data_IF_879221980348
#
_entry.id   IF_879221980348
#
_cell.length_a   1.000
_cell.length_b   1.000
_cell.length_c   1.000
_cell.angle_alpha   90.00
_cell.angle_beta   90.00
_cell.angle_gamma   90.00
#
_symmetry.space_group_name_H-M   'P 1'
#
loop_
_entity.id
_entity.type
_entity.pdbx_description
1 polymer ?
#
# COMPACT_ATOMS: atom_id res chain seq x y z
N UNK A 1 -6.87 -14.86 -0.29
CA UNK A 1 -6.92 -15.81 -2.01
C UNK A 1 -7.44 -14.72 -3.11
N UNK A 2 -8.44 -14.31 -2.46
CA UNK A 2 -8.34 -12.99 -3.41
C UNK A 2 -7.06 -11.75 -4.11
N UNK A 3 -6.88 -11.35 -3.08
CA UNK A 3 -5.42 -10.79 -3.04
C UNK A 3 -4.26 -11.18 -4.04
N UNK A 4 -4.46 -12.80 -3.92
CA UNK A 4 -3.12 -13.41 -4.96
C UNK A 4 -3.95 -13.43 -6.38
N UNK A 5 -5.19 -13.58 -6.27
CA UNK A 5 -5.68 -14.03 -7.39
C UNK A 5 -5.54 -12.55 -8.38
N UNK A 6 -5.89 -11.00 -7.56
CA UNK A 6 -5.60 -9.93 -8.13
C UNK A 6 -4.63 -10.28 -8.25
N UNK A 7 -3.52 -9.94 -7.40
CA UNK A 7 -1.95 -9.86 -7.82
C UNK A 7 -1.46 -10.69 -9.05
N UNK A 8 -2.00 -11.63 -9.31
CA UNK A 8 -1.09 -12.09 -10.52
C UNK A 8 -2.00 -11.90 -11.57
N UNK A 9 -2.97 -11.78 -11.43
CA UNK A 9 -3.67 -11.17 -12.46
C UNK A 9 -3.31 -9.77 -13.00
N UNK A 10 -3.23 -8.97 -12.35
CA UNK A 10 -2.44 -7.19 -12.58
C UNK A 10 -1.04 -7.65 -13.00
N UNK A 11 -0.14 -8.02 -12.36
CA UNK A 11 0.89 -7.94 -12.54
C UNK A 11 1.50 -9.01 -13.69
N UNK A 12 1.06 -10.35 -14.24
CA UNK A 12 1.25 -10.97 -14.99
C UNK A 12 0.44 -11.30 -16.95
N UNK A 13 -0.86 -10.28 -16.75
CA UNK A 13 -1.70 -9.93 -17.51
C UNK A 13 -1.05 -8.66 -18.01
N UNK A 14 -0.63 -6.91 -17.09
CA UNK A 14 -0.37 -6.03 -17.30
C UNK A 14 1.48 -6.26 -18.13
N UNK A 15 2.24 -6.83 -17.17
CA UNK A 15 3.59 -6.91 -17.46
C UNK A 15 4.10 -7.88 -18.45
N UNK A 16 3.49 -8.78 -18.65
CA UNK A 16 3.82 -10.59 -19.20
C UNK A 16 3.99 -11.12 -18.68
N UNK A 17 4.80 -12.15 -18.73
CA UNK A 17 5.14 -13.22 -18.49
C UNK A 17 6.89 -13.44 -18.27
N UNK A 18 7.63 -12.91 -17.55
CA UNK A 18 8.98 -12.37 -17.66
C UNK A 18 9.51 -12.59 -16.79
N UNK A 19 10.76 -12.79 -16.01
CA UNK A 19 11.80 -12.61 -14.66
C UNK A 19 11.65 -11.45 -13.78
N UNK A 20 11.20 -10.60 -14.53
CA UNK A 20 11.23 -9.11 -13.53
C UNK A 20 9.70 -8.87 -12.71
N UNK A 21 8.46 -9.30 -13.43
CA UNK A 21 7.31 -9.80 -13.27
C UNK A 21 7.20 -11.08 -12.46
N UNK A 22 7.77 -11.98 -12.51
CA UNK A 22 8.08 -13.27 -11.28
C UNK A 22 8.76 -12.80 -10.25
N UNK A 23 9.31 -11.77 -10.39
CA UNK A 23 10.36 -11.11 -9.04
C UNK A 23 9.60 -10.44 -8.01
N UNK A 24 8.58 -9.61 -8.97
CA UNK A 24 8.02 -8.59 -8.60
C UNK A 24 6.76 -9.54 -8.01
N UNK A 25 6.00 -10.55 -8.71
CA UNK A 25 5.31 -11.38 -7.90
C UNK A 25 5.62 -12.11 -6.55
N UNK A 26 6.72 -12.55 -6.24
CA UNK A 26 7.14 -12.97 -5.54
C UNK A 26 7.35 -12.16 -4.10
N UNK A 27 8.12 -11.55 -4.21
CA UNK A 27 8.39 -10.33 -3.22
C UNK A 27 6.95 -9.69 -3.26
N UNK A 28 6.26 -8.95 -4.01
CA UNK A 28 4.99 -8.92 -3.11
C UNK A 28 4.27 -10.02 -2.56
N UNK A 29 3.88 -11.15 -2.62
CA UNK A 29 3.60 -11.90 -1.81
C UNK A 29 4.01 -12.11 -0.36
N UNK A 30 5.32 -12.59 -0.40
CA UNK A 30 6.26 -12.10 1.10
C UNK A 30 5.51 -10.85 1.85
N UNK A 31 5.37 -9.07 1.53
CA UNK A 31 5.35 -8.28 1.75
C UNK A 31 4.05 -8.31 2.37
N UNK A 32 2.87 -9.28 1.62
CA UNK A 32 1.48 -9.39 1.60
C UNK A 32 1.50 -10.53 3.41
N UNK A 33 2.13 -12.28 3.28
CA UNK A 33 2.39 -12.75 4.47
C UNK A 33 2.53 -11.78 5.21
N UNK A 34 3.77 -10.62 5.69
CA UNK A 34 4.24 -9.77 6.46
C UNK A 34 2.63 -8.94 7.10
N UNK A 35 2.40 -8.24 6.21
CA UNK A 35 1.03 -7.57 6.33
C UNK A 35 -0.06 -8.20 7.03
N UNK A 36 -0.29 -9.40 6.35
CA UNK A 36 -1.56 -10.46 7.12
C UNK A 36 -0.63 -10.66 9.07
N UNK A 37 0.26 -10.65 8.59
CA UNK A 37 0.68 -11.01 10.25
C UNK A 37 0.68 -9.47 10.97
N UNK A 38 0.97 -8.61 10.52
CA UNK A 38 1.41 -7.57 11.18
C UNK A 38 -0.18 -6.35 11.48
N UNK A 39 -1.25 -5.64 10.69
CA UNK A 39 -2.05 -5.46 10.49
C UNK A 39 -3.11 -5.97 11.08
N UNK A 40 -3.42 -6.81 11.37
CA UNK A 40 -4.42 -7.36 12.13
C UNK A 40 -4.00 -7.57 13.88
N UNK A 41 -2.76 -7.12 14.33
CA UNK A 41 -2.42 -6.86 15.17
C UNK A 41 -2.52 -5.14 15.78
N UNK A 42 -2.06 -3.93 14.82
CA UNK A 42 -2.01 -2.94 14.76
C UNK A 42 -3.56 -2.29 14.65
N UNK A 43 -4.13 -3.13 13.90
CA UNK A 43 -6.14 -2.74 13.47
C UNK A 43 -6.50 -3.00 15.07
N UNK A 44 -6.20 -3.65 15.88
CA UNK A 44 -6.58 -3.93 16.98
C UNK A 44 -5.79 -3.09 18.50
N UNK A 45 -4.74 -2.57 18.22
CA UNK A 45 -4.27 -1.70 19.26
C UNK A 45 -5.01 0.24 19.31
N UNK A 46 -5.25 1.00 17.80
CA UNK A 46 -5.62 1.54 17.14
C UNK A 46 -7.21 1.81 17.28
N UNK A 47 -8.15 0.55 17.54
CA UNK A 47 -9.52 0.66 17.95
C UNK A 47 -10.01 1.48 16.69
N UNK A 48 -9.72 1.19 15.36
CA UNK A 48 -9.87 2.23 14.17
C UNK A 48 -11.52 1.48 13.41
N UNK A 49 -11.76 0.33 13.97
CA UNK A 49 -12.70 -0.64 13.85
C UNK A 49 -14.34 0.01 13.55
N UNK A 50 -15.22 0.06 12.99
CA UNK A 50 -16.57 0.08 12.79
C UNK A 50 -16.69 1.42 12.12
N UNK A 51 -18.13 2.21 12.55
CA UNK A 51 -18.40 3.33 11.39
C UNK A 51 -18.19 4.58 12.51
N UNK A 52 -17.61 5.69 11.85
CA UNK A 52 -17.66 6.81 12.06
C UNK A 52 -18.83 7.71 12.83
N UNK A 53 -18.59 8.56 12.96
CA UNK A 53 -20.22 9.26 13.47
C UNK A 53 -20.74 9.80 12.08
N UNK A 54 -19.92 10.66 11.08
CA UNK A 54 -20.63 10.39 9.97
C UNK A 54 -20.76 9.33 9.17
N UNK A 55 -20.47 8.57 9.19
CA UNK A 55 -20.73 7.25 8.68
C UNK A 55 -21.95 6.60 8.90
N UNK A 56 -22.26 6.84 10.27
CA UNK A 56 -23.84 6.36 10.83
C UNK A 56 -24.49 7.60 10.80
N UNK A 57 -24.35 8.88 10.28
CA UNK A 57 -25.73 9.48 9.62
C UNK A 57 -26.02 9.02 8.12
N UNK A 58 -25.10 8.60 7.62
CA UNK A 58 -25.38 7.88 5.72
C UNK A 58 -26.30 6.89 6.08
N UNK A 59 -25.35 5.97 6.98
CA UNK A 59 -26.24 4.99 7.28
C UNK A 59 -27.52 4.09 8.16
N UNK A 60 -28.23 5.50 8.55
CA UNK A 60 -29.02 5.45 9.35
C UNK A 60 -30.64 4.78 8.92
N UNK A 61 -30.63 4.80 7.45
CA UNK A 61 -31.50 3.90 7.02
C UNK A 61 -31.41 2.47 7.03
N UNK A 62 -30.27 2.16 6.87
CA UNK A 62 -29.95 0.84 7.12
C UNK A 62 -30.24 -0.44 8.42
N UNK A 63 -30.55 -1.73 8.18
CA UNK A 63 -30.70 -2.69 9.24
C UNK A 63 -29.26 -3.05 9.39
N UNK A 64 -28.69 -2.72 10.49
CA UNK A 64 -27.81 -3.54 12.00
C UNK A 64 -27.51 -4.44 12.47
N UNK A 65 -28.83 -5.40 11.78
CA UNK A 65 -28.65 -6.31 12.69
C UNK A 65 -28.00 -7.64 12.26
N UNK A 66 -27.57 -7.11 10.99
CA UNK A 66 -26.43 -8.63 10.54
C UNK A 66 -25.32 -8.50 11.27
N UNK A 67 -25.43 -9.81 11.76
CA UNK A 67 -23.93 -10.09 12.22
C UNK A 67 -22.85 -10.12 11.19
N UNK A 68 -22.17 -9.21 11.08
CA UNK A 68 -20.64 -8.66 10.14
C UNK A 68 -19.77 -8.91 10.70
N UNK A 69 -18.79 -9.37 10.92
CA UNK A 69 -17.47 -9.13 11.44
C UNK A 69 -16.66 -7.78 11.34
N UNK A 70 -17.20 -6.42 11.44
CA UNK A 70 -16.73 -5.70 11.16
C UNK A 70 -15.17 -5.17 11.37
N UNK A 71 -14.58 -5.97 12.28
CA UNK A 71 -12.98 -5.74 12.42
C UNK A 71 -12.52 -6.51 11.64
N UNK A 72 -13.01 -7.70 10.82
CA UNK A 72 -12.51 -8.62 10.20
C UNK A 72 -12.38 -7.53 8.77
N UNK A 73 -13.38 -6.92 8.48
CA UNK A 73 -13.72 -6.34 6.92
C UNK A 73 -12.67 -4.83 7.11
N UNK A 74 -12.49 -4.12 8.41
CA UNK A 74 -11.56 -2.48 8.53
C UNK A 74 -9.72 -3.70 7.91
N UNK A 75 -10.12 -4.76 8.94
CA UNK A 75 -8.57 -5.38 8.82
C UNK A 75 -8.30 -5.63 7.09
N UNK A 76 -9.04 -6.30 6.44
CA UNK A 76 -9.39 -6.72 4.66
C UNK A 76 -8.90 -5.62 3.87
N UNK A 77 -10.37 -4.04 4.39
CA UNK A 77 -10.19 -3.19 3.40
C UNK A 77 -8.52 -2.25 3.52
N UNK A 78 -8.03 -2.56 5.02
CA UNK A 78 -6.85 -1.82 4.99
C UNK A 78 -5.92 -2.66 4.60
N UNK A 79 -5.66 -3.74 4.30
CA UNK A 79 -4.91 -4.75 3.58
C UNK A 79 -5.00 -4.70 1.61
N UNK A 80 -6.29 -4.69 1.41
CA UNK A 80 -6.19 -4.20 0.08
C UNK A 80 -6.02 -2.42 -0.34
N UNK A 81 -5.86 -1.93 0.63
CA UNK A 81 -5.67 -0.06 0.31
C UNK A 81 -4.35 -0.01 -0.20
N UNK A 82 -3.67 -1.18 1.09
CA UNK A 82 -1.92 -1.21 1.15
C UNK A 82 -1.65 -2.15 -0.25
N UNK A 83 -2.25 -2.82 -1.01
CA UNK A 83 -1.98 -3.72 -1.47
C UNK A 83 -1.42 -3.17 -3.43
N UNK A 84 -1.94 -2.31 -3.63
CA UNK A 84 -1.72 -1.46 -5.04
C UNK A 84 0.06 -0.86 -4.71
N UNK A 85 -0.36 -0.34 -3.84
CA UNK A 85 1.14 0.24 -3.39
C UNK A 85 2.75 -0.59 -3.08
N UNK A 86 2.03 -1.88 -2.82
CA UNK A 86 3.14 -2.94 -2.60
C UNK A 86 3.47 -3.64 -4.36
N UNK A 87 2.57 -3.96 -5.09
CA UNK A 87 2.72 -4.48 -6.30
C UNK A 87 3.35 -3.11 -7.07
N UNK A 88 3.12 -1.78 -6.86
CA UNK A 88 3.62 -0.92 -8.19
C UNK A 88 5.13 -0.86 -7.72
N UNK A 89 5.37 -0.76 -6.12
CA UNK A 89 6.89 -0.66 -5.39
C UNK A 89 7.60 -1.99 -5.69
N UNK A 90 7.11 -3.19 -6.26
CA UNK A 90 7.83 -4.07 -6.00
C UNK A 90 7.86 -4.55 -7.80
N UNK A 91 7.22 -4.37 -8.48
CA UNK A 91 7.29 -4.28 -10.53
C UNK A 91 8.04 -3.15 -10.26
N UNK A 92 8.31 -1.92 -10.43
CA UNK A 92 8.91 -0.68 -10.32
C UNK A 92 10.97 -1.10 -10.18
N UNK A 93 10.50 -1.54 -9.26
CA UNK A 93 11.79 -1.87 -8.73
C UNK A 93 12.34 -3.10 -9.17
N UNK A 94 11.76 -4.05 -9.60
CA UNK A 94 12.01 -5.08 -10.39
C UNK A 94 12.52 -4.95 -11.58
N UNK A 95 11.76 -4.00 -12.51
CA UNK A 95 11.69 -3.52 -13.98
C UNK A 95 13.15 -2.99 -13.93
N UNK A 96 13.40 -2.02 -13.14
CA UNK A 96 15.02 -1.15 -13.38
C UNK A 96 16.15 -1.81 -12.68
N UNK A 97 15.64 -3.06 -12.23
CA UNK A 97 17.25 -3.90 -11.70
C UNK A 97 17.30 -5.06 -12.94
N UNK A 98 15.73 -5.19 -13.62
CA UNK A 98 16.32 -6.35 -14.86
C UNK A 98 16.93 -5.23 -15.85
N UNK A 99 16.62 -4.08 -16.24
CA UNK A 99 17.38 -3.25 -16.90
C UNK A 99 18.92 -3.03 -16.79
N UNK A 100 19.39 -2.53 -15.60
CA UNK A 100 20.42 -2.33 -15.25
C UNK A 100 21.16 -3.58 -15.48
N UNK A 101 20.58 -4.44 -15.10
CA UNK A 101 21.02 -6.31 -15.22
C UNK A 101 21.49 -6.45 -16.97
N UNK A 102 20.22 -5.68 -17.46
CA UNK A 102 20.48 -6.72 -19.10
C UNK A 102 20.84 -5.72 -20.18
N UNK A 103 21.08 -4.53 -19.30
CA UNK A 103 21.90 -3.51 -20.60
C UNK A 103 23.66 -3.83 -20.12
N UNK A 104 24.02 -4.74 -19.17
CA UNK A 104 25.57 -4.77 -18.75
C UNK A 104 25.90 -3.51 -18.18
N UNK A 105 25.55 -3.15 -17.24
CA UNK A 105 25.67 -1.89 -16.96
C UNK A 105 26.26 -2.21 -15.00
N UNK A 106 26.06 -3.81 -14.42
CA UNK A 106 26.58 -4.35 -13.19
C UNK A 106 27.10 -5.76 -13.82
N UNK A 107 28.00 -6.58 -13.38
CA UNK A 107 27.83 -7.70 -12.94
C UNK A 107 28.22 -8.38 -11.61
N UNK A 108 28.67 -7.46 -10.27
CA UNK A 108 28.40 -7.66 -9.14
C UNK A 108 26.94 -7.59 -8.28
N UNK A 109 26.41 -8.35 -7.15
CA UNK A 109 25.39 -8.16 -6.67
C UNK A 109 25.38 -6.96 -6.06
N UNK A 110 26.69 -6.89 -4.99
CA UNK A 110 26.97 -5.35 -4.01
C UNK A 110 26.74 -4.21 -5.39
N UNK A 111 27.16 -3.96 -6.51
CA UNK A 111 26.99 -2.90 -7.14
C UNK A 111 25.65 -2.96 -7.66
N UNK A 112 25.67 -4.03 -8.48
CA UNK A 112 23.57 -3.33 -8.62
C UNK A 112 23.05 -3.27 -7.41
N UNK A 113 23.17 -3.96 -5.88
CA UNK A 113 22.06 -3.23 -4.93
C UNK A 113 22.28 -1.68 -4.83
N UNK A 114 24.00 -1.51 -4.95
CA UNK A 114 23.84 -0.17 -4.62
C UNK A 114 23.50 1.21 -5.71
N UNK A 115 23.12 0.92 -7.03
CA UNK A 115 22.64 1.55 -8.33
C UNK A 115 21.09 0.98 -8.08
N UNK A 116 20.88 0.17 -7.47
CA UNK A 116 18.87 0.06 -7.34
C UNK A 116 18.83 0.98 -6.57
N UNK A 117 19.28 0.52 -5.53
CA UNK A 117 19.17 2.04 -3.58
C UNK A 117 18.89 3.66 -4.31
N UNK A 118 19.49 3.65 -5.68
CA UNK A 118 19.45 5.35 -6.38
C UNK A 118 17.50 5.45 -6.91
N UNK A 119 17.23 4.43 -7.45
CA UNK A 119 16.38 3.93 -7.86
C UNK A 119 15.25 3.77 -6.88
N UNK A 120 14.96 3.31 -5.85
CA UNK A 120 14.26 3.17 -4.87
C UNK A 120 14.30 4.87 -4.29
N UNK A 121 15.12 5.46 -4.10
CA UNK A 121 15.14 6.72 -3.50
C UNK A 121 14.02 7.96 -4.82
N UNK A 122 14.57 7.28 -6.27
CA UNK A 122 13.79 8.19 -6.70
C UNK A 122 11.92 7.57 -6.65
N UNK A 123 11.67 5.96 -6.35
CA UNK A 123 10.35 5.57 -6.55
C UNK A 123 9.73 6.66 -5.62
N UNK A 124 10.58 5.84 -4.41
CA UNK A 124 9.96 6.41 -3.04
C UNK A 124 9.48 7.82 -2.96
N UNK A 125 10.26 9.03 -3.76
CA UNK A 125 9.63 10.31 -3.52
C UNK A 125 8.41 10.20 -4.33
N UNK A 126 8.53 9.67 -5.56
CA UNK A 126 6.89 9.70 -6.29
C UNK A 126 5.87 8.76 -5.70
N UNK A 127 6.29 7.84 -5.28
CA UNK A 127 5.04 6.95 -3.96
C UNK A 127 4.67 7.67 -2.92
N UNK A 128 5.33 8.66 -2.33
CA UNK A 128 4.81 9.73 -1.03
C UNK A 128 3.73 10.49 -1.39
N UNK A 129 4.36 11.67 -2.74
CA UNK A 129 3.57 12.12 -3.85
C UNK A 129 2.26 11.73 -4.22
N UNK A 130 2.25 10.27 -4.51
CA UNK A 130 0.84 9.84 -4.81
C UNK A 130 0.10 9.05 -3.29
N UNK A 131 0.57 8.91 -2.41
CA UNK A 131 0.15 8.66 -1.50
C UNK A 131 -0.80 9.39 -0.90
N UNK A 132 -0.02 11.14 -1.10
CA UNK A 132 -0.64 11.66 -0.19
C UNK A 132 -1.79 12.58 -1.06
N UNK A 133 -1.60 12.24 -2.40
CA UNK A 133 -2.53 13.11 -2.98
C UNK A 133 -3.74 12.06 -3.45
N UNK A 134 -3.82 10.53 -3.42
CA UNK A 134 -4.79 9.57 -2.98
C UNK A 134 -5.52 9.99 -1.55
N UNK A 135 -4.92 10.60 -0.03
CA UNK A 135 -5.84 10.30 0.82
C UNK A 135 -6.04 12.16 0.68
N UNK A 136 -5.89 13.05 0.07
CA UNK A 136 -6.35 13.95 -0.25
C UNK A 136 -7.77 13.39 -0.87
N UNK A 137 -7.72 12.91 -2.11
CA UNK A 137 -8.62 13.23 -3.01
C UNK A 137 -9.95 11.88 -2.02
N UNK A 138 -9.20 10.80 -1.41
CA UNK A 138 -10.36 9.70 -0.31
C UNK A 138 -11.24 11.09 0.51
N UNK A 139 -10.54 11.91 0.71
CA UNK A 139 -11.33 12.74 2.21
C UNK A 139 -11.58 14.14 1.49
N UNK A 140 -11.72 13.80 0.32
CA UNK A 140 -12.10 15.70 -0.27
C UNK A 140 -13.71 16.09 0.26
N UNK A 141 -14.67 14.87 0.39
CA UNK A 141 -16.13 15.24 0.00
C UNK A 141 -16.33 15.44 2.09
N UNK A 142 -15.53 14.76 2.58
CA UNK A 142 -15.49 14.83 4.24
C UNK A 142 -15.23 16.56 4.84
N UNK A 143 -13.47 16.92 3.84
CA UNK A 143 -12.93 18.30 3.78
C UNK A 143 -14.29 19.54 3.90
N UNK A 144 -15.28 19.19 2.55
CA UNK A 144 -16.17 20.10 2.47
C UNK A 144 -17.32 19.87 2.72
N UNK A 145 -17.54 18.52 3.65
CA UNK A 145 -18.85 18.65 4.70
C UNK A 145 -18.65 19.05 5.78
N UNK A 146 -17.26 19.23 6.54
CA UNK A 146 -16.34 20.36 7.65
C UNK A 146 -16.44 21.46 7.46
N UNK A 147 -16.70 21.76 6.15
CA UNK A 147 -16.28 23.42 5.90
C UNK A 147 -17.65 23.91 5.96
N UNK A 148 -18.81 23.45 5.03
CA UNK A 148 -19.98 23.47 4.70
C UNK A 148 -20.60 24.09 6.42
N UNK A 149 -20.63 22.79 7.26
CA UNK A 149 -21.04 23.14 8.78
C UNK A 149 -19.98 23.58 9.55
N UNK A 150 -18.79 24.47 9.09
CA UNK A 150 -18.37 25.48 9.53
C UNK A 150 -17.58 24.95 10.74
N UNK A 151 -17.41 24.02 10.77
CA UNK A 151 -16.76 23.33 11.84
C UNK A 151 -14.80 23.88 11.62
N UNK A 152 -14.18 23.55 12.88
CA UNK A 152 -12.73 24.06 13.13
C UNK A 152 -12.13 23.08 12.65
N UNK A 153 -10.27 23.43 11.88
CA UNK A 153 -9.96 23.00 11.70
C UNK A 153 -8.94 21.58 12.48
N UNK A 154 -9.06 22.09 14.05
CA UNK A 154 -8.85 21.30 15.47
C UNK A 154 -10.05 20.07 15.08
N UNK A 155 -11.07 20.39 14.69
CA UNK A 155 -12.12 19.26 15.13
C UNK A 155 -11.88 18.84 13.78
N UNK A 156 -11.67 18.82 12.73
CA UNK A 156 -11.26 18.17 11.37
C UNK A 156 -10.14 17.42 11.57
N UNK A 157 -9.01 17.79 12.11
CA UNK A 157 -7.86 16.22 12.03
C UNK A 157 -8.04 15.64 13.18
N UNK A 158 -8.88 16.08 14.45
CA UNK A 158 -9.04 15.32 15.34
C UNK A 158 -10.34 14.01 14.94
N UNK A 159 -10.91 14.36 14.08
CA UNK A 159 -12.41 13.59 13.44
C UNK A 159 -11.89 12.05 13.34
N UNK A 160 -12.54 11.22 13.32
CA UNK A 160 -12.31 9.59 13.71
C UNK A 160 -12.11 9.57 12.51
N UNK A 161 -13.06 9.59 11.37
CA UNK A 161 -12.83 9.71 10.21
C UNK A 161 -10.86 9.85 9.36
N UNK A 162 -11.23 11.17 9.55
CA UNK A 162 -10.29 11.65 9.04
C UNK A 162 -8.79 10.69 9.87
N UNK A 163 -8.68 10.82 10.73
CA UNK A 163 -7.16 9.79 11.35
C UNK A 163 -7.17 8.75 11.04
N UNK A 164 -8.32 7.51 10.36
CA UNK A 164 -8.52 6.59 10.05
C UNK A 164 -7.81 6.35 8.81
N UNK A 165 -8.18 7.02 7.85
CA UNK A 165 -7.56 7.33 6.77
C UNK A 165 -5.95 7.80 6.65
N UNK A 166 -5.57 8.38 8.12
CA UNK A 166 -4.14 9.35 8.26
C UNK A 166 -3.80 8.38 8.17
N UNK A 167 -3.95 7.18 9.23
CA UNK A 167 -3.65 5.59 9.94
C UNK A 167 -2.87 4.61 8.68
N UNK A 168 -4.26 4.60 7.93
CA UNK A 168 -4.24 3.76 6.81
C UNK A 168 -3.03 4.16 5.77
N UNK A 169 -3.49 5.28 5.47
CA UNK A 169 -2.07 5.63 4.48
C UNK A 169 -0.80 5.92 4.99
N UNK A 170 0.20 6.60 6.04
CA UNK A 170 0.78 5.95 7.29
C UNK A 170 0.94 4.48 7.14
N UNK A 171 0.33 3.82 6.91
CA UNK A 171 0.67 2.28 6.91
C UNK A 171 1.21 2.02 5.90
N UNK A 172 0.44 2.62 4.51
CA UNK A 172 0.82 2.33 3.19
C UNK A 172 1.87 2.52 2.79
N UNK A 173 2.32 3.81 3.51
CA UNK A 173 3.60 4.46 3.02
C UNK A 173 4.71 3.70 3.68
N UNK A 174 4.69 3.13 5.34
CA UNK A 174 5.64 2.48 5.86
C UNK A 174 5.85 0.89 4.92
N UNK A 175 4.69 0.55 4.87
CA UNK A 175 4.99 -1.02 3.53
C UNK A 175 5.64 -0.67 2.17
N UNK A 176 5.59 0.57 1.66
CA UNK A 176 6.06 0.67 0.29
C UNK A 176 7.72 1.08 0.69
N UNK A 177 8.07 1.84 2.03
CA UNK A 177 9.28 2.07 2.07
C UNK A 177 10.27 0.82 2.72
N UNK A 178 9.62 -0.13 3.07
CA UNK A 178 9.65 -1.47 3.11
C UNK A 178 10.07 -2.23 2.51
N UNK A 179 9.48 -2.23 1.70
CA UNK A 179 8.91 -2.98 -0.07
C UNK A 179 10.15 -2.99 -0.45
N UNK A 180 10.06 -1.72 -1.00
CA UNK A 180 11.41 -1.24 -2.42
C UNK A 180 12.11 -1.49 -1.62
N UNK A 181 13.38 -1.39 -0.80
CA UNK A 181 15.07 -1.98 -0.75
C UNK A 181 14.83 -3.51 -0.46
N UNK A 182 13.48 -4.06 -0.13
CA UNK A 182 13.70 -5.50 0.10
C UNK A 182 13.50 -6.05 -1.38
N UNK A 183 12.71 -5.79 -2.40
CA UNK A 183 12.85 -5.93 -3.53
C UNK A 183 14.33 -5.61 -4.35
N UNK A 184 14.92 -3.93 -3.91
CA UNK A 184 16.15 -4.11 -4.31
C UNK A 184 17.04 -5.48 -4.20
N UNK A 185 16.96 -5.34 -2.82
CA UNK A 185 17.88 -6.81 -2.02
C UNK A 185 17.82 -8.21 -2.98
N UNK A 186 16.59 -8.89 -2.91
CA UNK A 186 15.98 -9.95 -3.38
C UNK A 186 16.19 -10.02 -4.74
N UNK A 187 15.89 -8.99 -5.80
CA UNK A 187 16.14 -8.58 -7.08
C UNK A 187 17.87 -8.76 -7.22
N UNK A 188 18.36 -8.13 -6.92
CA UNK A 188 20.41 -7.98 -7.27
C UNK A 188 20.57 -9.16 -6.78
N UNK A 189 20.02 -10.42 -5.88
CA UNK A 189 21.07 -11.15 -5.68
C UNK A 189 19.91 -12.76 -7.14
N UNK A 190 18.67 -12.37 -7.18
CA UNK A 190 18.17 -13.28 -8.47
C UNK A 190 18.90 -12.78 -9.77
N UNK A 191 18.82 -11.84 -10.32
CA UNK A 191 19.55 -11.44 -11.10
C UNK A 191 21.06 -11.66 -11.28
N UNK A 192 22.12 -12.15 -10.40
CA UNK A 192 23.42 -12.02 -10.27
C UNK A 192 23.71 -13.80 -10.35
N UNK A 193 22.53 -14.49 -9.64
CA UNK A 193 22.85 -15.85 -9.91
C UNK A 193 22.65 -16.20 -11.51
#
# INVERSE_FOLDING_TARGET
MVLLALTSIILFYTNGYNEKTKLAFFCAIITFLLMLLFIPFLTKMIAISGFTPEEIDELASLDFSVAVPFQALTTILIIMSMSGAVIDASMAVASALYELRYQGQVLKMKDLFSSSMKVVQEILGSSIHTLFFAFVANNLALIFWFSDLHYSFETLINAKAFVAEIVVSFLAGIMTVATLPFTAYIGSKYFTR
#
